data_IF_865215534049
#
_entry.id   IF_865215534049
#
_cell.length_a   1.000
_cell.length_b   1.000
_cell.length_c   1.000
_cell.angle_alpha   90.00
_cell.angle_beta   90.00
_cell.angle_gamma   90.00
#
_symmetry.space_group_name_H-M   'P 1'
#
loop_
_entity.id
_entity.type
_entity.pdbx_description
1 polymer ?
#
# COMPACT_ATOMS: atom_id res chain seq x y z
N UNK A 1 15.75 5.68 7.18
CA UNK A 1 14.88 6.58 6.37
C UNK A 1 13.74 5.49 5.14
N UNK A 2 12.45 6.02 5.67
CA UNK A 2 12.08 4.62 5.25
C UNK A 2 11.51 4.74 3.81
N UNK A 3 11.73 3.30 3.46
CA UNK A 3 11.64 2.84 2.06
C UNK A 3 10.19 3.49 1.67
N UNK A 4 9.30 3.75 2.06
CA UNK A 4 8.22 3.67 2.01
C UNK A 4 7.79 5.26 1.32
N UNK A 5 6.82 5.07 0.13
CA UNK A 5 6.50 6.56 -0.99
C UNK A 5 5.37 6.84 -0.26
N UNK A 6 5.46 8.39 0.08
CA UNK A 6 3.84 8.77 0.37
C UNK A 6 3.35 9.81 -1.49
N UNK A 7 2.06 9.08 -1.17
CA UNK A 7 1.67 8.91 -2.93
C UNK A 7 -0.27 10.21 -2.30
N UNK A 8 0.16 10.59 -3.32
CA UNK A 8 -1.44 11.55 -3.66
C UNK A 8 -2.16 11.28 -4.42
N UNK A 9 -3.14 12.24 -4.93
CA UNK A 9 -3.92 12.05 -6.09
C UNK A 9 -2.89 12.52 -7.24
N UNK A 10 -1.95 13.51 -7.49
CA UNK A 10 -1.05 13.85 -8.51
C UNK A 10 -0.11 13.27 -9.00
N UNK A 11 0.09 12.22 -8.34
CA UNK A 11 1.38 11.64 -8.05
C UNK A 11 1.43 10.11 -8.13
N UNK A 12 -0.11 9.39 -7.85
CA UNK A 12 -0.99 8.06 -7.81
C UNK A 12 -0.25 7.23 -8.90
N UNK A 13 -0.69 7.93 -10.09
CA UNK A 13 -0.83 7.34 -11.33
C UNK A 13 0.35 6.79 -11.92
N UNK A 14 1.31 8.38 -11.99
CA UNK A 14 2.87 7.55 -11.98
C UNK A 14 3.77 6.40 -11.17
N UNK A 15 3.53 6.83 -9.96
CA UNK A 15 4.32 5.88 -8.76
C UNK A 15 3.45 4.46 -8.88
N UNK A 16 2.00 3.81 -9.00
CA UNK A 16 1.61 3.02 -8.65
C UNK A 16 0.76 2.13 -10.14
N UNK A 17 0.26 3.06 -10.59
CA UNK A 17 -0.03 2.28 -12.01
C UNK A 17 0.92 2.24 -13.22
N UNK A 18 1.29 3.20 -13.19
CA UNK A 18 3.09 2.82 -14.26
C UNK A 18 4.08 1.77 -13.59
N UNK A 19 4.01 1.76 -12.44
CA UNK A 19 5.08 0.93 -11.94
C UNK A 19 5.45 -0.59 -12.67
N UNK A 20 7.01 -0.63 -12.81
CA UNK A 20 6.90 -1.92 -13.19
C UNK A 20 7.61 -2.79 -11.97
N UNK A 21 7.77 -2.38 -10.83
CA UNK A 21 7.80 -3.52 -9.49
C UNK A 21 6.42 -3.32 -9.50
N UNK A 22 6.19 -4.64 -8.86
CA UNK A 22 4.71 -5.20 -7.68
C UNK A 22 4.79 -3.72 -6.91
N UNK A 23 3.80 -3.07 -6.69
CA UNK A 23 3.38 -2.02 -5.75
C UNK A 23 2.46 -2.48 -4.44
N UNK A 24 2.60 -2.67 -2.99
CA UNK A 24 1.82 -2.26 -1.85
C UNK A 24 1.68 -1.14 -1.48
N UNK A 25 0.23 -1.38 -1.62
CA UNK A 25 -0.41 0.35 -1.26
C UNK A 25 -1.34 0.23 -0.29
N UNK A 26 -0.62 0.76 0.99
CA UNK A 26 -1.64 1.04 2.07
C UNK A 26 -2.35 2.44 2.04
N UNK A 27 -3.38 1.78 1.94
CA UNK A 27 -4.57 3.01 3.17
C UNK A 27 -4.79 3.15 4.09
N UNK A 28 -4.24 4.44 4.48
CA UNK A 28 -4.64 4.96 6.05
C UNK A 28 -4.73 6.35 6.34
N UNK A 29 -4.91 6.55 7.59
CA UNK A 29 -5.90 7.97 7.71
C UNK A 29 -5.02 7.82 9.64
N UNK A 30 -4.64 9.34 9.54
CA UNK A 30 -4.22 10.00 10.81
C UNK A 30 -5.12 9.77 11.73
N UNK A 31 -6.36 9.73 11.80
CA UNK A 31 -7.08 9.20 13.21
C UNK A 31 -7.70 7.48 13.21
N UNK A 32 -7.10 7.14 12.51
CA UNK A 32 -6.65 5.40 12.46
C UNK A 32 -5.87 5.08 13.16
N UNK A 33 -6.68 4.24 14.38
CA UNK A 33 -5.75 3.87 15.99
C UNK A 33 -4.95 2.19 15.14
N UNK A 34 -5.71 1.43 14.41
CA UNK A 34 -5.15 0.29 14.02
C UNK A 34 -4.24 -0.04 12.58
N UNK A 35 -4.14 1.44 12.21
CA UNK A 35 -3.02 2.05 11.10
C UNK A 35 -2.36 2.30 11.81
N UNK A 36 -1.66 2.70 12.96
CA UNK A 36 -0.77 2.67 13.29
C UNK A 36 0.46 1.70 13.88
N UNK A 37 -0.46 0.64 14.31
CA UNK A 37 -0.10 -0.63 14.27
C UNK A 37 0.26 -1.20 12.83
N UNK A 38 -0.17 -1.15 11.55
CA UNK A 38 0.28 -1.58 10.14
C UNK A 38 1.37 -0.53 9.63
N UNK A 39 1.39 0.50 10.09
CA UNK A 39 2.48 1.18 9.61
C UNK A 39 4.33 0.99 9.76
N UNK A 40 4.54 0.44 10.97
CA UNK A 40 6.13 -0.12 11.27
C UNK A 40 6.03 -1.98 10.01
N UNK A 41 5.09 -2.25 10.69
CA UNK A 41 4.80 -3.71 9.63
C UNK A 41 5.20 -3.47 8.08
N UNK A 42 4.32 -2.08 7.72
CA UNK A 42 4.71 -1.91 6.08
C UNK A 42 5.99 -1.43 6.31
N UNK A 43 6.72 -0.69 6.90
CA UNK A 43 8.02 -0.03 7.01
C UNK A 43 9.19 -0.87 6.61
N UNK A 44 9.10 -2.26 7.93
CA UNK A 44 9.89 -3.07 7.57
C UNK A 44 9.53 -4.01 6.22
N UNK A 45 8.48 -3.99 5.77
CA UNK A 45 8.49 -4.46 4.15
C UNK A 45 8.64 -3.72 3.50
N UNK A 46 9.08 -2.17 3.11
CA UNK A 46 9.57 -1.80 2.09
C UNK A 46 10.88 -1.90 2.41
N UNK A 47 11.40 -2.21 3.55
CA UNK A 47 12.91 -2.41 3.36
C UNK A 47 13.54 -3.66 3.08
N UNK A 48 12.75 -4.78 3.84
CA UNK A 48 13.09 -6.23 3.36
C UNK A 48 12.84 -6.62 2.12
N UNK A 49 11.89 -6.08 1.03
CA UNK A 49 11.81 -5.99 -0.58
C UNK A 49 12.03 -4.91 -1.35
N UNK A 50 13.37 -4.16 -0.52
CA UNK A 50 13.83 -3.23 -1.43
C UNK A 50 13.96 -3.53 -2.82
N UNK A 51 13.65 -3.08 -3.61
CA UNK A 51 14.47 -3.22 -5.15
C UNK A 51 13.28 -4.25 -5.75
N UNK A 52 12.81 -4.64 -4.89
CA UNK A 52 11.55 -5.81 -5.64
C UNK A 52 10.23 -5.37 -5.93
N UNK A 53 9.88 -5.21 -4.51
CA UNK A 53 8.46 -4.31 -3.88
C UNK A 53 8.74 -2.61 -4.09
N UNK A 54 7.68 -1.82 -4.62
CA UNK A 54 7.63 -0.11 -4.20
C UNK A 54 5.88 -0.39 -2.90
N UNK A 55 6.62 0.74 -2.16
CA UNK A 55 5.61 0.88 -1.23
C UNK A 55 5.55 1.79 -1.24
N UNK A 56 3.78 2.34 -1.16
CA UNK A 56 2.97 3.61 -1.04
C UNK A 56 1.97 3.81 -0.16
N UNK A 57 2.31 4.73 0.89
CA UNK A 57 1.34 5.47 1.93
C UNK A 57 0.63 5.94 0.99
N UNK A 58 -0.51 5.90 0.98
CA UNK A 58 -2.19 6.28 0.97
C UNK A 58 -2.67 7.45 2.25
N UNK A 59 -2.44 8.16 2.39
CA UNK A 59 -3.37 8.80 3.15
C UNK A 59 -4.88 9.28 2.25
N UNK A 60 -5.55 8.90 3.10
CA UNK A 60 -7.25 8.78 2.53
C UNK A 60 -7.82 10.17 2.33
N UNK A 61 -6.99 11.19 3.55
CA UNK A 61 -7.70 12.36 3.69
C UNK A 61 -7.30 13.54 2.80
N UNK A 62 -5.78 12.82 1.96
CA UNK A 62 -5.03 13.80 0.53
C UNK A 62 -5.85 13.25 -0.31
N UNK A 63 -6.01 12.09 -0.88
CA UNK A 63 -5.72 11.01 -1.72
C UNK A 63 -7.07 10.59 -2.18
N UNK A 64 -8.53 11.58 -2.29
CA UNK A 64 -9.81 11.13 -2.14
C UNK A 64 -10.15 10.45 -3.87
N UNK A 65 -9.57 10.87 -4.70
CA UNK A 65 -9.72 10.23 -6.10
C UNK A 65 -9.12 8.62 -5.90
N UNK A 66 -7.90 8.58 -5.47
CA UNK A 66 -7.27 7.49 -5.63
C UNK A 66 -8.60 6.00 -4.60
N UNK A 67 -8.82 6.61 -3.37
CA UNK A 67 -9.80 6.38 -2.63
C UNK A 67 -10.90 5.22 -3.48
N UNK A 68 -11.58 6.77 -4.21
CA UNK A 68 -12.67 6.45 -5.29
C UNK A 68 -12.28 5.37 -5.85
N UNK A 69 -11.15 5.24 -6.91
CA UNK A 69 -10.68 4.71 -7.88
C UNK A 69 -10.78 3.15 -7.52
N UNK A 70 -10.45 3.16 -6.23
CA UNK A 70 -10.39 1.68 -5.74
C UNK A 70 -11.29 1.31 -4.86
N UNK A 71 -12.49 1.86 -4.99
CA UNK A 71 -13.27 1.11 -4.00
C UNK A 71 -13.09 1.23 -2.21
N UNK A 72 -11.98 1.81 -1.66
CA UNK A 72 -11.50 1.62 -0.78
C UNK A 72 -12.61 2.74 0.23
N UNK A 73 -13.15 1.38 1.19
CA UNK A 73 -14.62 1.81 1.89
C UNK A 73 -13.75 2.26 3.44
N UNK A 74 -12.81 1.75 3.95
CA UNK A 74 -12.69 1.82 5.10
C UNK A 74 -10.97 1.50 5.26
N UNK A 75 -10.39 2.17 6.38
CA UNK A 75 -8.72 1.86 6.55
C UNK A 75 -8.87 0.82 8.08
N UNK A 76 -7.53 0.43 8.07
CA UNK A 76 -6.44 0.30 7.03
C UNK A 76 -7.01 -0.90 5.95
N UNK A 77 -6.48 -0.62 4.97
CA UNK A 77 -6.85 -1.13 3.61
C UNK A 77 -5.47 -1.28 2.56
N UNK A 78 -5.55 -2.45 2.49
CA UNK A 78 -3.72 -2.79 1.68
C UNK A 78 -4.15 -3.29 0.49
N UNK A 79 -3.58 -2.78 -0.97
CA UNK A 79 -4.12 -3.18 -1.86
C UNK A 79 -2.15 -4.16 -2.47
N UNK A 80 -2.35 -5.03 -3.60
CA UNK A 80 -0.98 -5.43 -3.60
C UNK A 80 -1.04 -5.81 -5.22
N UNK A 81 -0.87 -4.44 -5.97
CA UNK A 81 -0.75 -3.97 -7.47
C UNK A 81 0.44 -4.85 -8.23
N UNK A 82 0.30 -4.89 -9.28
CA UNK A 82 1.20 -5.84 -10.02
C UNK A 82 0.45 -5.29 -11.83
N UNK A 83 1.32 -4.38 -12.65
CA UNK A 83 1.12 -4.46 -13.64
C UNK A 83 0.09 -3.43 -13.91
N UNK A 84 -0.08 -2.62 -12.81
CA UNK A 84 -1.12 -1.27 -12.82
C UNK A 84 -2.42 -1.66 -12.44
N UNK A 85 -2.71 -3.35 -12.12
CA UNK A 85 -3.59 -3.95 -11.85
C UNK A 85 -3.53 -4.78 -10.44
N UNK A 86 -5.01 -4.30 -9.78
CA UNK A 86 -5.25 -5.05 -8.29
C UNK A 86 -5.17 -6.46 -8.92
N UNK A 87 -4.37 -7.23 -8.06
CA UNK A 87 -3.92 -8.40 -7.80
C UNK A 87 -4.65 -8.95 -6.19
N UNK A 88 -4.67 -8.26 -5.45
CA UNK A 88 -5.38 -8.31 -4.27
C UNK A 88 -5.75 -7.22 -3.43
N UNK A 89 -6.42 -7.53 -2.35
CA UNK A 89 -6.98 -6.62 -1.49
C UNK A 89 -7.02 -6.87 -0.35
N UNK A 90 -6.60 -6.35 0.60
CA UNK A 90 -6.90 -6.92 2.33
C UNK A 90 -7.19 -5.55 2.78
N UNK A 91 -8.19 -5.98 3.98
CA UNK A 91 -9.27 -4.77 4.58
C UNK A 91 -8.67 -5.13 5.69
N UNK A 92 -8.16 -4.24 6.77
CA UNK A 92 -7.81 -4.68 8.35
C UNK A 92 -6.32 -4.86 8.55
N UNK A 93 -6.56 -4.78 9.66
CA UNK A 93 -4.86 -4.88 10.37
C UNK A 93 -4.81 -6.59 10.25
N UNK A 94 -3.82 -6.88 9.57
CA UNK A 94 -3.06 -8.52 9.36
C UNK A 94 -1.70 -8.26 9.93
N UNK A 95 -1.45 -9.65 10.52
CA UNK A 95 0.10 -10.04 10.67
C UNK A 95 1.01 -9.92 9.38
N UNK A 96 2.31 -9.81 9.59
CA UNK A 96 3.61 -9.81 8.51
C UNK A 96 3.57 -10.75 7.63
N UNK A 97 3.86 -11.60 8.37
CA UNK A 97 3.60 -12.98 7.75
C UNK A 97 2.54 -13.70 6.32
N UNK A 98 1.80 -13.13 6.91
CA UNK A 98 0.11 -13.10 5.48
C UNK A 98 0.60 -11.99 4.64
N UNK A 99 1.11 -10.88 4.67
CA UNK A 99 1.66 -10.27 4.04
C UNK A 99 2.83 -10.18 3.23
N UNK A 100 3.65 -10.77 3.80
CA UNK A 100 4.92 -11.61 3.42
C UNK A 100 4.63 -12.22 2.27
N UNK A 101 3.69 -13.64 2.68
CA UNK A 101 3.11 -14.55 2.03
C UNK A 101 2.01 -14.17 0.55
N UNK A 102 1.66 -12.95 0.42
CA UNK A 102 0.90 -12.54 -0.53
C UNK A 102 1.98 -11.96 -1.63
N UNK A 103 2.70 -10.74 -0.64
CA UNK A 103 3.92 -10.38 -1.72
C UNK A 103 5.18 -11.05 -2.84
N UNK A 104 5.07 -12.27 -1.68
CA UNK A 104 6.01 -13.22 -2.27
C UNK A 104 4.78 -14.24 -3.68
N UNK A 105 3.73 -13.95 -3.81
CA UNK A 105 2.56 -14.35 -5.19
C UNK A 105 3.14 -13.80 -6.27
N UNK A 106 3.30 -12.46 -5.62
CA UNK A 106 3.38 -11.08 -6.82
C UNK A 106 4.44 -10.91 -7.24
N UNK A 107 6.08 -11.70 -6.94
CA UNK A 107 7.30 -11.35 -7.08
C UNK A 107 7.30 -12.84 -8.44
#
# INVERSE_FOLDING_TARGET
MSDVLHVTDDNFEDEIIKSELPVLVDFSATWCGPCKKLEPIVEELATEFRGKLKVAHVDIDKAPQAVQKFGVMGVPTVLYMKGGQVKEQQIGLVAKDVMVKRIGSLL
#
